data_IF_874098208073
#
_entry.id   IF_874098208073
#
_cell.length_a   1.000
_cell.length_b   1.000
_cell.length_c   1.000
_cell.angle_alpha   90.00
_cell.angle_beta   90.00
_cell.angle_gamma   90.00
#
_symmetry.space_group_name_H-M   'P 1'
#
loop_
_entity.id
_entity.type
_entity.pdbx_description
1 polymer ?
#
# COMPACT_ATOMS: atom_id res chain seq x y z
N UNK A 1 -5.07 -3.73 18.46
CA UNK A 1 -4.18 -3.22 17.80
C UNK A 1 -3.09 -2.63 18.65
N UNK A 2 -2.30 -1.67 18.84
CA UNK A 2 -1.18 -1.71 19.93
C UNK A 2 -0.13 -0.18 19.09
N UNK A 3 -0.89 0.73 19.56
CA UNK A 3 0.14 2.30 19.80
C UNK A 3 1.23 2.11 20.25
N UNK A 4 2.86 2.72 19.99
CA UNK A 4 3.57 2.61 20.61
C UNK A 4 3.85 3.90 20.89
N UNK A 5 3.88 5.35 19.83
CA UNK A 5 3.73 6.99 20.32
C UNK A 5 3.02 7.03 21.28
N UNK A 6 3.33 7.75 22.17
CA UNK A 6 2.63 7.80 23.88
C UNK A 6 2.37 9.81 23.59
N UNK A 7 3.93 10.12 22.97
CA UNK A 7 4.19 11.07 23.40
C UNK A 7 3.63 12.14 22.43
N UNK A 8 3.55 13.69 22.52
CA UNK A 8 3.37 14.93 21.54
C UNK A 8 4.52 14.94 20.62
N UNK A 9 4.38 14.44 19.45
CA UNK A 9 5.32 14.76 18.77
C UNK A 9 5.20 15.63 17.47
N UNK A 10 4.15 16.94 17.44
CA UNK A 10 3.63 18.01 17.39
C UNK A 10 4.05 19.10 18.14
N UNK A 11 4.74 20.08 17.61
CA UNK A 11 4.77 21.32 18.93
C UNK A 11 3.52 22.12 19.47
N UNK A 12 2.34 21.60 19.01
CA UNK A 12 0.99 22.04 19.64
C UNK A 12 0.84 21.26 20.48
N UNK A 13 1.52 20.02 21.15
CA UNK A 13 1.48 19.54 21.91
C UNK A 13 0.18 18.34 21.49
N UNK A 14 0.33 17.53 20.12
CA UNK A 14 -0.37 16.84 19.22
C UNK A 14 0.80 15.57 18.90
N UNK A 15 -0.20 13.60 19.00
CA UNK A 15 -0.01 12.98 18.70
C UNK A 15 -0.64 12.56 17.12
N UNK A 16 0.37 12.95 15.84
CA UNK A 16 -0.58 12.47 14.95
C UNK A 16 0.18 11.61 14.35
N UNK A 17 1.91 11.67 14.01
CA UNK A 17 2.09 10.93 13.38
C UNK A 17 2.71 9.63 14.91
N UNK A 18 2.35 8.02 14.19
CA UNK A 18 2.23 7.21 15.22
C UNK A 18 2.56 5.58 14.65
N UNK A 19 3.19 4.80 15.07
CA UNK A 19 3.59 3.93 15.23
C UNK A 19 2.45 2.50 15.90
N UNK A 20 2.19 1.99 14.79
CA UNK A 20 0.94 0.74 15.07
C UNK A 20 0.96 -0.41 14.62
N UNK A 21 1.20 -0.92 15.63
CA UNK A 21 0.83 -3.26 15.12
C UNK A 21 -0.25 -3.68 15.88
N UNK A 22 -0.37 -5.04 15.19
CA UNK A 22 -1.12 -5.72 15.99
C UNK A 22 -0.59 -6.48 17.32
N UNK A 23 -1.52 -6.46 18.18
CA UNK A 23 -1.52 -6.23 19.64
C UNK A 23 -0.59 -8.05 19.73
N UNK A 24 -0.92 -8.83 19.03
CA UNK A 24 -0.82 -9.66 19.33
C UNK A 24 0.87 -10.19 18.93
N UNK A 25 1.69 -9.38 18.30
CA UNK A 25 3.38 -9.61 17.67
C UNK A 25 3.99 -8.33 18.39
N UNK A 26 4.99 -8.84 18.99
CA UNK A 26 6.09 -8.25 19.58
C UNK A 26 7.35 -7.23 18.26
N UNK A 27 6.91 -6.54 17.16
CA UNK A 27 7.12 -6.40 16.08
C UNK A 27 7.94 -4.96 16.74
N UNK A 28 7.69 -4.06 17.11
CA UNK A 28 8.30 -2.52 17.60
C UNK A 28 9.12 -2.96 19.49
N UNK A 29 10.24 -1.89 19.03
CA UNK A 29 10.46 -1.53 20.34
C UNK A 29 11.53 -0.85 20.48
N UNK A 30 11.58 0.10 21.33
CA UNK A 30 13.46 1.53 21.52
C UNK A 30 12.77 2.57 20.75
N UNK A 31 11.21 2.99 20.91
CA UNK A 31 10.73 3.96 20.59
C UNK A 31 11.02 5.19 21.06
N UNK A 32 11.37 6.59 20.33
CA UNK A 32 12.02 7.26 20.91
C UNK A 32 11.40 8.99 20.40
N UNK A 33 11.14 9.42 20.58
CA UNK A 33 10.97 11.22 19.93
C UNK A 33 11.60 12.05 19.91
N UNK A 34 12.47 12.44 19.05
CA UNK A 34 13.64 12.83 19.07
C UNK A 34 13.21 14.71 17.99
N UNK A 35 14.33 15.68 17.95
CA UNK A 35 14.31 16.44 17.12
C UNK A 35 14.80 15.93 16.27
N UNK A 36 14.46 15.99 14.56
CA UNK A 36 14.82 15.70 13.87
C UNK A 36 16.15 16.23 12.83
N UNK A 37 16.73 17.46 13.77
CA UNK A 37 18.22 18.59 13.03
C UNK A 37 17.69 18.98 11.50
N UNK A 38 16.31 19.28 11.33
CA UNK A 38 16.40 19.99 9.90
C UNK A 38 16.22 21.87 10.51
N UNK A 39 17.10 22.34 9.58
CA UNK A 39 16.61 23.70 9.23
C UNK A 39 16.47 23.90 7.81
N UNK A 40 15.65 25.03 7.51
CA UNK A 40 15.48 25.60 6.07
C UNK A 40 17.21 26.22 5.55
N UNK A 41 17.25 26.63 4.88
CA UNK A 41 18.73 27.28 4.02
C UNK A 41 18.90 28.60 4.87
N UNK A 42 17.95 29.51 4.67
CA UNK A 42 17.80 30.45 5.77
C UNK A 42 17.96 30.74 7.51
N UNK A 43 18.62 29.26 7.94
CA UNK A 43 19.21 28.76 9.18
C UNK A 43 17.56 29.00 10.42
N UNK A 44 16.56 29.53 9.73
CA UNK A 44 15.33 28.78 10.63
C UNK A 44 14.97 27.62 10.84
N UNK A 45 14.13 27.28 11.86
CA UNK A 45 14.02 26.02 12.51
C UNK A 45 12.57 25.97 11.29
N UNK A 46 12.47 24.61 10.58
CA UNK A 46 10.89 25.07 10.36
C UNK A 46 10.14 23.56 10.75
N UNK A 47 10.14 23.06 11.72
CA UNK A 47 9.91 22.32 12.74
C UNK A 47 8.62 22.09 13.27
N UNK A 48 7.49 21.75 13.12
CA UNK A 48 5.86 21.37 13.80
C UNK A 48 6.15 20.31 14.35
N UNK A 49 7.07 19.36 13.39
CA UNK A 49 6.88 18.06 14.24
C UNK A 49 8.72 17.19 14.07
N UNK A 50 8.63 16.29 15.63
CA UNK A 50 9.35 15.86 15.86
C UNK A 50 9.81 14.31 15.07
N UNK A 51 10.82 13.72 15.21
CA UNK A 51 10.88 12.71 14.69
C UNK A 51 10.92 11.06 15.69
N UNK A 52 10.07 10.22 15.21
CA UNK A 52 9.68 8.90 15.86
C UNK A 52 10.86 8.13 15.50
N UNK A 53 11.88 7.87 16.10
CA UNK A 53 13.08 6.51 16.18
C UNK A 53 12.21 5.17 16.59
N UNK A 54 12.65 4.21 15.83
CA UNK A 54 12.14 2.83 16.51
C UNK A 54 12.90 1.65 15.84
N UNK A 55 13.03 0.63 16.70
CA UNK A 55 13.61 -1.08 16.38
C UNK A 55 12.70 -1.95 15.81
N UNK A 56 12.41 -1.95 14.62
CA UNK A 56 11.52 -2.95 13.75
C UNK A 56 12.13 -4.50 14.07
N UNK A 57 11.51 -4.95 14.37
CA UNK A 57 11.75 -7.43 14.82
C UNK A 57 10.79 -7.10 13.28
N UNK A 58 11.12 -6.85 11.86
CA UNK A 58 10.39 -7.74 10.99
C UNK A 58 11.42 -8.62 10.18
N UNK A 59 11.38 -9.98 10.26
CA UNK A 59 12.00 -10.54 9.82
C UNK A 59 11.49 -10.77 8.03
N UNK A 60 12.45 -10.48 7.00
CA UNK A 60 11.95 -10.47 5.47
C UNK A 60 11.58 -11.84 5.44
N UNK A 61 10.21 -12.17 5.01
CA UNK A 61 10.07 -13.65 4.72
C UNK A 61 10.75 -14.21 3.47
N UNK A 62 10.63 -15.43 3.86
CA UNK A 62 10.97 -16.33 2.80
C UNK A 62 10.87 -16.10 1.35
N UNK A 63 11.70 -15.73 0.22
CA UNK A 63 11.42 -15.44 -1.17
C UNK A 63 9.86 -16.33 -1.74
N UNK A 64 9.26 -15.78 -2.01
CA UNK A 64 7.96 -16.97 -2.48
C UNK A 64 8.21 -17.04 -3.65
N UNK A 65 9.17 -18.35 -4.20
CA UNK A 65 8.58 -18.77 -5.87
C UNK A 65 7.11 -18.93 -5.68
N UNK A 66 6.62 -18.30 -6.92
CA UNK A 66 5.37 -18.73 -7.61
C UNK A 66 5.56 -18.99 -8.93
N UNK A 67 4.73 -20.08 -9.22
CA UNK A 67 4.89 -20.52 -10.70
C UNK A 67 3.69 -19.72 -11.49
N UNK A 68 4.11 -19.30 -12.88
CA UNK A 68 3.14 -18.70 -13.36
C UNK A 68 3.15 -19.10 -14.73
N UNK A 69 1.51 -19.87 -14.76
CA UNK A 69 1.05 -20.34 -16.48
C UNK A 69 0.97 -19.62 -17.26
N UNK A 70 1.54 -19.10 -18.47
CA UNK A 70 1.00 -18.37 -19.07
C UNK A 70 0.52 -19.07 -20.68
N UNK A 71 -0.43 -18.38 -21.25
CA UNK A 71 -0.71 -18.82 -22.53
C UNK A 71 0.02 -19.01 -23.38
N UNK A 72 0.81 -19.71 -24.20
CA UNK A 72 1.69 -19.80 -25.56
C UNK A 72 0.96 -18.89 -26.39
N UNK A 73 1.24 -17.73 -27.13
CA UNK A 73 0.31 -17.23 -27.84
C UNK A 73 0.48 -17.35 -29.29
N UNK A 74 1.71 -18.17 -29.51
CA UNK A 74 2.19 -18.92 -30.86
C UNK A 74 1.37 -20.17 -30.93
N UNK A 75 0.81 -20.91 -29.81
CA UNK A 75 0.13 -22.33 -30.08
C UNK A 75 -1.29 -22.29 -30.10
N UNK A 76 -1.99 -20.96 -29.90
CA UNK A 76 -3.39 -20.56 -30.50
C UNK A 76 -4.08 -21.13 -31.62
N UNK A 77 -4.46 -22.05 -31.27
CA UNK A 77 -5.31 -22.28 -32.94
C UNK A 77 -6.39 -20.64 -32.90
N UNK A 78 -6.03 -19.86 -34.23
CA UNK A 78 -7.21 -18.86 -34.47
C UNK A 78 -8.19 -19.20 -35.04
N UNK A 79 -8.84 -20.34 -35.40
CA UNK A 79 -9.98 -20.63 -35.50
C UNK A 79 -10.69 -21.08 -34.77
N UNK A 80 -10.13 -22.13 -33.39
CA UNK A 80 -11.24 -22.53 -32.32
C UNK A 80 -11.14 -21.36 -31.54
N UNK A 81 -10.07 -20.62 -31.58
CA UNK A 81 -10.14 -19.15 -30.43
C UNK A 81 -11.34 -18.42 -31.15
N UNK A 82 -11.49 -17.95 -32.23
CA UNK A 82 -12.60 -17.00 -32.84
C UNK A 82 -13.67 -18.04 -32.15
N UNK A 83 -14.47 -18.89 -32.68
CA UNK A 83 -15.45 -19.88 -32.17
C UNK A 83 -15.24 -19.66 -30.94
N UNK A 84 -14.70 -19.82 -30.00
CA UNK A 84 -14.69 -19.53 -28.12
C UNK A 84 -15.61 -18.55 -28.19
N UNK A 85 -15.06 -17.70 -28.90
CA UNK A 85 -15.24 -16.08 -28.83
C UNK A 85 -16.59 -15.83 -28.99
N UNK A 86 -17.40 -16.40 -30.07
CA UNK A 86 -18.43 -16.14 -30.61
C UNK A 86 -19.40 -16.69 -29.59
N UNK A 87 -18.91 -18.33 -29.20
CA UNK A 87 -20.01 -19.27 -28.43
C UNK A 87 -19.68 -18.94 -27.17
N UNK A 88 -18.85 -17.75 -26.49
CA UNK A 88 -18.75 -17.62 -25.60
C UNK A 88 -19.86 -16.07 -24.84
N UNK A 89 -20.43 -16.67 -24.02
CA UNK A 89 -21.61 -15.34 -23.37
C UNK A 89 -21.32 -14.22 -22.24
N UNK A 90 -20.44 -13.80 -23.77
CA UNK A 90 -19.95 -12.28 -23.85
C UNK A 90 -21.08 -11.56 -23.67
N UNK A 91 -21.74 -10.89 -22.77
CA UNK A 91 -22.75 -10.16 -22.86
C UNK A 91 -22.13 -8.84 -23.29
N UNK A 92 -22.19 -8.59 -24.38
CA UNK A 92 -22.38 -7.11 -24.81
C UNK A 92 -23.32 -6.48 -24.82
N UNK A 93 -23.80 -6.18 -23.45
CA UNK A 93 -24.85 -5.05 -23.51
C UNK A 93 -24.42 -3.87 -24.56
N UNK A 94 -25.52 -3.58 -25.30
CA UNK A 94 -25.62 -2.18 -25.80
C UNK A 94 -25.33 -1.25 -25.19
N UNK A 95 -24.09 -1.32 -24.90
CA UNK A 95 -23.28 0.31 -24.53
C UNK A 95 -23.13 0.87 -25.59
N UNK A 96 -24.02 1.92 -25.85
CA UNK A 96 -24.35 3.02 -26.83
C UNK A 96 -23.98 3.99 -25.82
N UNK A 97 -23.53 4.27 -24.82
CA UNK A 97 -23.50 5.47 -24.08
C UNK A 97 -22.34 4.67 -23.04
N UNK A 98 -20.67 4.91 -23.08
CA UNK A 98 -19.87 4.67 -22.28
C UNK A 98 -20.11 5.66 -20.79
N UNK A 99 -21.52 6.64 -20.59
CA UNK A 99 -21.74 7.04 -19.25
C UNK A 99 -22.72 5.97 -18.47
N UNK A 100 -23.47 5.17 -19.03
CA UNK A 100 -23.92 3.67 -18.15
C UNK A 100 -22.71 2.95 -17.10
N UNK A 101 -21.83 2.85 -17.61
CA UNK A 101 -20.88 2.43 -16.31
C UNK A 101 -20.28 2.78 -15.30
N UNK A 102 -20.62 4.34 -14.99
CA UNK A 102 -19.82 4.58 -13.45
C UNK A 102 -21.39 4.61 -12.56
N UNK A 103 -22.56 3.91 -13.04
CA UNK A 103 -23.53 4.05 -12.34
C UNK A 103 -23.53 2.47 -11.65
N UNK A 104 -22.84 1.61 -11.49
CA UNK A 104 -23.22 0.30 -10.95
C UNK A 104 -21.72 0.03 -9.97
N UNK A 105 -21.33 1.02 -9.55
CA UNK A 105 -20.32 0.74 -8.44
C UNK A 105 -20.55 1.69 -7.32
#
# INVERSE_FOLDING_TARGET
MMQHVKEPIHVRGHTLDVVITRDTVDTVSNVVVTDPGLSVDSGNISKDHYAVIFNARASKPAPVSKTVTFRKLREINIETFKQDITESEIQFENIHDPETLVKTL
#
